data_IF_718676683044
#
_entry.id   IF_718676683044
#
_cell.length_a   1.000
_cell.length_b   1.000
_cell.length_c   1.000
_cell.angle_alpha   90.00
_cell.angle_beta   90.00
_cell.angle_gamma   90.00
#
_symmetry.space_group_name_H-M   'P 1'
#
loop_
_entity.id
_entity.type
_entity.pdbx_description
1 polymer ?
#
# COMPACT_ATOMS: atom_id res chain seq x y z
N UNK A 1 -20.13 -7.66 -1.09
CA UNK A 1 -19.79 -7.61 -2.23
C UNK A 1 -18.99 -8.50 -2.34
N UNK A 2 -18.72 -9.73 -2.47
CA UNK A 2 -17.05 -10.70 -3.08
C UNK A 2 -16.54 -10.60 -4.30
N UNK A 3 -15.30 -10.08 -4.01
CA UNK A 3 -14.77 -10.35 -5.55
C UNK A 3 -15.10 -11.41 -6.71
N UNK A 4 -15.35 -10.64 -7.78
CA UNK A 4 -15.13 -11.13 -9.01
C UNK A 4 -14.22 -12.31 -9.42
N UNK A 5 -13.14 -12.31 -8.66
CA UNK A 5 -12.19 -13.41 -8.84
C UNK A 5 -11.65 -13.94 -7.23
N UNK A 6 -11.44 -15.06 -6.78
CA UNK A 6 -11.45 -15.76 -5.98
C UNK A 6 -10.09 -15.47 -5.75
N UNK A 7 -8.88 -14.67 -5.40
CA UNK A 7 -7.88 -14.30 -5.00
C UNK A 7 -7.17 -13.63 -3.93
N UNK A 8 -6.20 -14.06 -3.65
CA UNK A 8 -5.69 -13.32 -2.23
C UNK A 8 -3.91 -13.38 -2.68
N UNK A 9 -3.39 -12.21 -1.56
CA UNK A 9 -1.97 -12.29 -1.67
C UNK A 9 -1.51 -12.18 0.03
N UNK A 10 -0.66 -12.80 -0.48
CA UNK A 10 0.12 -13.27 1.43
C UNK A 10 0.96 -12.64 1.54
N UNK A 11 1.10 -11.11 2.76
CA UNK A 11 1.79 -10.55 2.87
C UNK A 11 2.53 -10.62 3.99
N UNK A 12 3.86 -10.42 4.34
CA UNK A 12 4.48 -10.80 5.54
C UNK A 12 4.87 -9.41 6.09
N UNK A 13 4.10 -9.16 7.42
CA UNK A 13 5.06 -7.25 7.42
C UNK A 13 5.89 -7.48 8.28
N UNK A 14 6.72 -6.70 7.77
CA UNK A 14 7.97 -5.91 9.14
C UNK A 14 7.50 -5.95 10.40
N UNK A 15 8.45 -6.63 10.91
CA UNK A 15 7.77 -5.62 12.88
C UNK A 15 7.57 -4.50 12.98
N UNK A 16 8.51 -3.83 12.60
CA UNK A 16 8.58 -2.01 12.55
C UNK A 16 7.09 -1.64 11.80
N UNK A 17 6.60 -2.27 10.98
CA UNK A 17 5.87 -1.89 10.02
C UNK A 17 4.31 -2.40 10.82
N UNK A 18 4.42 -3.59 11.33
CA UNK A 18 3.37 -4.08 12.29
C UNK A 18 3.44 -3.08 13.36
N UNK A 19 3.99 -3.05 13.64
CA UNK A 19 4.08 -1.89 15.04
C UNK A 19 3.23 -0.43 14.89
N UNK A 20 3.87 -0.53 13.71
CA UNK A 20 3.22 1.01 12.72
C UNK A 20 1.82 1.00 12.65
N UNK A 21 1.36 0.00 12.35
CA UNK A 21 -0.44 -0.47 12.24
C UNK A 21 -0.64 -0.64 13.07
N UNK A 22 -0.11 -0.98 14.47
CA UNK A 22 -0.82 -1.52 15.73
C UNK A 22 -0.97 0.09 16.57
N UNK A 23 -0.05 0.70 16.24
CA UNK A 23 -0.13 2.14 16.48
C UNK A 23 -0.62 3.18 16.14
N UNK A 24 -1.49 3.61 16.48
CA UNK A 24 -1.79 5.22 16.06
C UNK A 24 -2.56 5.49 14.61
N UNK A 25 -2.58 6.74 14.05
CA UNK A 25 -3.99 6.64 12.85
C UNK A 25 -4.19 5.62 12.27
N UNK A 26 -3.80 4.80 11.71
CA UNK A 26 -3.66 3.90 11.02
C UNK A 26 -4.59 2.31 11.91
N UNK A 27 -4.41 2.87 12.81
CA UNK A 27 -5.74 1.46 13.83
C UNK A 27 -7.09 1.82 13.46
N UNK A 28 -7.58 0.96 13.03
CA UNK A 28 -9.16 0.89 12.78
C UNK A 28 -9.89 1.18 14.55
N UNK A 29 -9.15 0.61 15.51
CA UNK A 29 -9.24 1.26 16.87
C UNK A 29 -10.51 2.37 17.05
N UNK A 30 -11.84 1.83 17.24
CA UNK A 30 -12.76 2.64 17.31
C UNK A 30 -12.50 3.64 18.63
N UNK A 31 -11.44 2.91 19.56
CA UNK A 31 -11.14 3.93 21.32
C UNK A 31 -10.50 5.43 20.35
N UNK A 32 -9.01 4.48 19.59
CA UNK A 32 -8.36 5.69 19.07
C UNK A 32 -9.27 6.81 18.06
N UNK A 33 -10.19 6.27 17.73
CA UNK A 33 -10.86 7.38 16.70
C UNK A 33 -11.61 8.40 17.64
N UNK A 34 -12.58 7.77 18.48
CA UNK A 34 -13.04 8.48 19.70
C UNK A 34 -12.08 9.88 20.19
N UNK A 35 -10.88 8.86 20.42
CA UNK A 35 -9.94 9.74 21.67
C UNK A 35 -9.16 11.43 20.00
N UNK A 36 -8.89 11.14 19.06
CA UNK A 36 -8.66 11.98 17.84
C UNK A 36 -10.01 12.76 17.65
N UNK A 37 -11.03 12.50 17.56
CA UNK A 37 -12.81 13.40 17.20
C UNK A 37 -12.27 13.76 18.27
N UNK A 38 -11.77 13.99 19.60
CA UNK A 38 -12.46 14.40 21.00
C UNK A 38 -10.99 15.90 20.91
N UNK A 39 -9.96 15.44 20.49
CA UNK A 39 -8.91 16.27 20.27
C UNK A 39 -9.08 17.21 19.23
N UNK A 40 -9.75 16.66 18.01
CA UNK A 40 -10.10 18.16 16.65
C UNK A 40 -11.51 19.02 17.46
N UNK A 41 -11.30 20.08 16.72
CA UNK A 41 -12.16 20.66 16.62
C UNK A 41 -13.50 20.06 16.35
N UNK A 42 -14.73 19.72 17.01
CA UNK A 42 -16.16 19.53 17.45
C UNK A 42 -17.13 19.59 17.74
N UNK A 43 -18.86 19.28 17.62
CA UNK A 43 -19.44 19.72 17.76
C UNK A 43 -20.14 18.43 18.99
N UNK A 44 -20.94 18.80 19.93
CA UNK A 44 -21.83 18.42 20.66
C UNK A 44 -22.92 17.78 19.89
N UNK A 45 -23.80 16.75 19.66
CA UNK A 45 -24.94 16.41 18.75
C UNK A 45 -25.89 15.97 19.95
N UNK A 46 -27.16 16.09 20.04
CA UNK A 46 -28.12 15.62 20.96
C UNK A 46 -28.14 14.15 21.02
N UNK A 47 -28.64 13.95 21.98
CA UNK A 47 -28.35 12.71 22.72
C UNK A 47 -29.86 11.80 22.24
N UNK A 48 -29.33 10.41 21.54
CA UNK A 48 -30.40 9.72 21.56
C UNK A 48 -30.47 8.06 21.60
N UNK A 49 -31.22 7.42 21.36
CA UNK A 49 -31.10 5.94 22.12
C UNK A 49 -31.10 5.21 20.50
N UNK A 50 -29.65 4.52 21.09
CA UNK A 50 -29.51 3.24 19.41
C UNK A 50 -29.59 2.09 20.30
N UNK A 51 -30.26 1.17 19.42
CA UNK A 51 -30.21 -0.49 20.12
C UNK A 51 -30.19 -0.43 21.73
N UNK A 52 -31.14 0.57 22.35
CA UNK A 52 -31.46 -0.05 23.72
C UNK A 52 -30.31 1.27 24.42
N UNK A 53 -29.92 1.63 24.17
CA UNK A 53 -28.48 2.22 24.47
C UNK A 53 -28.63 3.78 24.31
N UNK A 54 -28.39 4.58 25.56
CA UNK A 54 -28.21 5.73 25.56
C UNK A 54 -27.07 6.66 25.33
N UNK A 55 -27.25 6.79 24.25
CA UNK A 55 -26.13 7.45 23.38
C UNK A 55 -25.61 9.11 23.63
N UNK A 56 -24.20 9.58 23.25
CA UNK A 56 -24.12 11.08 23.20
C UNK A 56 -23.51 11.15 21.42
N UNK A 57 -24.18 12.05 20.55
CA UNK A 57 -23.09 12.15 19.29
C UNK A 57 -21.97 13.41 19.61
N UNK A 58 -20.84 12.81 18.80
CA UNK A 58 -19.79 14.19 18.64
C UNK A 58 -19.71 14.14 17.29
N UNK A 59 -19.50 14.92 16.68
CA UNK A 59 -18.89 15.45 15.01
C UNK A 59 -18.19 16.34 14.96
N UNK A 60 -17.12 16.01 13.85
CA UNK A 60 -15.97 16.67 13.67
C UNK A 60 -16.05 16.16 11.97
N UNK A 61 -15.57 17.77 11.33
CA UNK A 61 -15.44 17.76 9.79
C UNK A 61 -13.84 18.29 9.62
N UNK A 62 -13.26 18.14 10.82
CA UNK A 62 -11.45 17.92 10.78
C UNK A 62 -10.73 17.10 10.32
N UNK A 63 -9.99 17.26 9.02
CA UNK A 63 -9.51 15.89 8.60
C UNK A 63 -8.54 15.02 9.36
N UNK A 64 -7.98 15.87 9.90
CA UNK A 64 -6.87 15.01 11.39
C UNK A 64 -7.76 14.33 12.01
N UNK A 65 -9.15 14.20 12.52
CA UNK A 65 -9.72 12.40 13.04
C UNK A 65 -9.49 11.34 12.36
N UNK A 66 -9.04 11.32 11.12
CA UNK A 66 -8.88 10.13 10.33
C UNK A 66 -7.58 10.26 9.80
N UNK A 67 -6.37 11.12 10.75
CA UNK A 67 -4.92 11.62 9.96
C UNK A 67 -4.49 11.28 8.77
N UNK A 68 -5.42 11.51 7.80
CA UNK A 68 -5.47 12.33 6.60
C UNK A 68 -5.45 13.11 6.04
N UNK A 69 -5.21 13.81 4.71
CA UNK A 69 -5.22 14.61 3.74
C UNK A 69 -6.61 13.95 2.89
N UNK A 70 -7.66 14.47 3.75
CA UNK A 70 -9.31 13.98 2.92
C UNK A 70 -9.44 15.02 1.97
N UNK A 71 -9.81 15.62 1.21
CA UNK A 71 -10.92 16.59 0.56
C UNK A 71 -11.41 16.89 1.33
N UNK A 72 -12.57 16.16 1.46
CA UNK A 72 -13.90 15.97 2.49
C UNK A 72 -14.17 15.05 3.41
N UNK A 73 -14.13 15.44 4.60
CA UNK A 73 -14.61 14.43 6.16
C UNK A 73 -15.85 14.62 6.71
N UNK A 74 -16.04 13.91 7.00
CA UNK A 74 -17.15 14.34 8.49
C UNK A 74 -17.93 12.94 8.98
N UNK A 75 -16.93 12.91 10.27
CA UNK A 75 -17.21 11.46 11.33
C UNK A 75 -17.78 12.44 12.54
N UNK A 76 -19.30 11.26 12.42
CA UNK A 76 -19.64 11.09 13.70
C UNK A 76 -19.40 9.87 14.42
N UNK A 77 -19.17 10.15 16.12
CA UNK A 77 -18.86 8.81 16.79
C UNK A 77 -20.09 9.20 17.74
N UNK A 78 -21.30 8.34 17.76
CA UNK A 78 -21.91 7.86 19.12
C UNK A 78 -21.08 7.24 20.48
N UNK A 79 -21.00 7.82 21.08
CA UNK A 79 -20.70 7.31 22.32
C UNK A 79 -21.83 6.69 23.55
N UNK A 80 -21.74 5.48 23.82
CA UNK A 80 -22.56 5.48 25.44
C UNK A 80 -22.29 6.42 26.75
N UNK A 81 -23.81 6.74 26.89
CA UNK A 81 -23.57 7.86 28.33
C UNK A 81 -22.89 7.38 29.79
N UNK A 82 -22.79 6.25 29.56
CA UNK A 82 -22.38 5.75 30.77
C UNK A 82 -20.76 4.96 30.70
N UNK A 83 -20.68 3.83 30.03
CA UNK A 83 -19.60 3.37 29.41
C UNK A 83 -18.07 4.89 29.11
N UNK A 84 -18.80 5.37 27.84
CA UNK A 84 -17.88 6.21 27.01
C UNK A 84 -17.51 5.32 25.98
N UNK A 85 -17.64 4.25 25.60
CA UNK A 85 -17.35 3.44 24.49
C UNK A 85 -18.43 3.75 23.57
N UNK A 86 -17.89 3.75 22.34
CA UNK A 86 -18.51 3.57 21.03
C UNK A 86 -19.25 3.00 20.39
N UNK A 87 -20.64 3.09 20.44
CA UNK A 87 -21.89 1.83 20.06
C UNK A 87 -21.74 2.04 18.08
N UNK A 88 -22.03 3.59 17.84
CA UNK A 88 -21.85 3.89 15.98
C UNK A 88 -20.58 4.65 16.00
N UNK A 89 -20.07 5.02 14.86
CA UNK A 89 -19.14 5.65 13.86
C UNK A 89 -19.57 5.54 12.67
N UNK A 90 -19.87 6.78 12.18
CA UNK A 90 -20.35 6.95 10.93
C UNK A 90 -19.41 7.81 10.29
N UNK A 91 -18.98 7.62 8.95
CA UNK A 91 -18.17 8.65 7.97
C UNK A 91 -18.53 8.69 6.95
N UNK A 92 -18.42 9.93 5.95
CA UNK A 92 -18.50 10.62 5.03
C UNK A 92 -17.13 11.23 4.52
N UNK A 93 -16.87 10.75 3.69
CA UNK A 93 -15.52 11.23 3.36
C UNK A 93 -15.27 10.94 1.86
N UNK A 94 -14.91 11.77 1.04
CA UNK A 94 -14.18 11.88 -0.32
C UNK A 94 -12.86 10.98 -0.21
N UNK A 95 -13.16 10.10 -1.27
CA UNK A 95 -11.27 9.28 -1.48
C UNK A 95 -11.26 8.97 -2.75
N UNK A 96 -10.09 8.98 -3.49
CA UNK A 96 -9.49 9.02 -4.23
C UNK A 96 -9.49 7.50 -4.56
N UNK A 97 -10.51 6.86 -5.62
CA UNK A 97 -10.28 5.36 -5.93
C UNK A 97 -9.59 5.37 -7.56
N UNK A 98 -8.45 4.09 -7.54
CA UNK A 98 -8.21 4.01 -8.81
C UNK A 98 -6.50 4.99 -9.31
N UNK A 99 -6.12 4.65 -10.25
CA UNK A 99 -5.16 5.47 -11.03
C UNK A 99 -5.69 6.87 -11.92
N UNK A 100 -6.85 7.11 -12.18
CA UNK A 100 -7.17 8.62 -12.32
C UNK A 100 -7.15 9.29 -11.61
N UNK A 101 -6.86 10.64 -11.75
CA UNK A 101 -6.13 11.64 -10.47
C UNK A 101 -8.02 12.69 -10.70
N UNK A 102 -9.12 12.31 -11.35
CA UNK A 102 -10.57 12.61 -11.06
C UNK A 102 -10.78 11.98 -10.39
N UNK A 103 -10.53 10.71 -10.71
CA UNK A 103 -11.71 9.52 -9.85
C UNK A 103 -11.88 9.41 -7.87
N UNK A 104 -12.67 10.72 -8.15
CA UNK A 104 -13.09 11.18 -6.34
C UNK A 104 -14.31 10.46 -6.18
N UNK A 105 -14.43 9.73 -4.86
CA UNK A 105 -15.48 9.15 -5.11
C UNK A 105 -16.02 9.22 -3.17
N UNK A 106 -17.50 9.58 -3.64
CA UNK A 106 -17.80 9.59 -2.06
C UNK A 106 -17.81 8.67 -1.35
N UNK A 107 -17.71 8.08 -0.36
CA UNK A 107 -17.72 6.75 0.30
C UNK A 107 -18.48 7.09 1.97
N UNK A 108 -19.54 6.36 2.69
CA UNK A 108 -20.38 6.40 3.65
C UNK A 108 -19.72 5.01 4.12
N UNK A 109 -19.30 5.17 5.24
CA UNK A 109 -18.73 4.51 6.09
C UNK A 109 -19.57 4.40 7.50
N UNK A 110 -19.89 2.91 7.85
CA UNK A 110 -20.98 2.53 9.14
C UNK A 110 -20.14 1.61 9.91
N UNK A 111 -19.55 1.89 10.69
CA UNK A 111 -19.27 0.87 11.81
C UNK A 111 -20.05 0.46 13.23
N UNK A 112 -20.68 -0.39 13.36
CA UNK A 112 -21.96 -0.62 14.13
C UNK A 112 -21.74 -2.01 15.32
N UNK A 113 -22.69 -2.23 15.92
CA UNK A 113 -22.78 -3.62 16.24
C UNK A 113 -21.26 -4.02 17.13
N UNK A 114 -20.76 -3.01 18.07
CA UNK A 114 -19.35 -3.12 18.67
C UNK A 114 -20.10 -3.99 19.85
N UNK A 115 -19.19 -5.16 19.74
CA UNK A 115 -19.04 -6.21 21.11
C UNK A 115 -17.53 -5.66 22.05
N UNK A 116 -17.72 -5.35 22.95
CA UNK A 116 -16.53 -5.03 24.12
C UNK A 116 -16.37 -6.51 24.83
N UNK A 117 -15.09 -5.98 25.53
CA UNK A 117 -14.73 -7.04 26.50
C UNK A 117 -15.12 -8.70 26.37
N UNK A 118 -15.14 -8.90 24.81
CA UNK A 118 -15.52 -10.70 24.45
C UNK A 118 -13.87 -11.16 24.64
N UNK A 119 -14.14 -12.10 25.24
CA UNK A 119 -13.01 -12.99 25.23
C UNK A 119 -12.85 -13.80 23.49
N UNK A 120 -11.99 -13.63 23.06
CA UNK A 120 -12.17 -14.02 21.50
C UNK A 120 -10.55 -15.31 21.57
N UNK A 121 -11.21 -16.33 21.02
CA UNK A 121 -10.05 -17.83 20.79
C UNK A 121 -9.08 -16.75 19.82
N UNK A 122 -7.80 -16.95 20.35
CA UNK A 122 -6.81 -16.52 19.30
C UNK A 122 -6.58 -17.47 17.75
N UNK A 123 -7.20 -18.96 17.91
CA UNK A 123 -7.21 -19.34 16.86
C UNK A 123 -8.50 -18.71 15.74
N UNK A 124 -9.19 -18.07 16.33
CA UNK A 124 -10.02 -17.31 14.86
C UNK A 124 -9.32 -16.65 14.55
N UNK A 125 -8.16 -15.87 14.88
CA UNK A 125 -7.08 -14.75 13.62
C UNK A 125 -6.47 -15.76 12.63
N UNK A 126 -6.54 -17.32 13.13
CA UNK A 126 -5.80 -17.95 12.03
C UNK A 126 -6.42 -18.14 10.34
N UNK A 127 -5.89 -17.57 9.25
CA UNK A 127 -6.48 -17.51 7.94
C UNK A 127 -7.04 -18.49 7.82
N UNK A 128 -8.59 -18.93 7.81
CA UNK A 128 -8.93 -20.43 7.07
C UNK A 128 -9.29 -19.95 5.31
N UNK A 129 -8.48 -19.95 4.37
CA UNK A 129 -8.45 -19.78 3.35
C UNK A 129 -9.51 -21.08 2.31
N UNK A 130 -10.83 -20.40 1.68
CA UNK A 130 -11.24 -21.16 1.37
C UNK A 130 -10.14 -22.27 -0.25
N UNK A 131 -10.57 -23.34 -0.29
CA UNK A 131 -10.17 -24.01 -0.95
C UNK A 131 -10.16 -23.61 -2.93
N UNK A 132 -11.05 -22.77 -2.91
CA UNK A 132 -11.42 -22.06 -4.12
C UNK A 132 -10.85 -20.83 -4.30
N UNK A 133 -10.37 -20.30 -3.48
CA UNK A 133 -9.38 -19.23 -3.70
C UNK A 133 -7.94 -19.59 -3.98
N UNK A 134 -6.86 -18.47 -5.25
CA UNK A 134 -5.86 -18.80 -5.58
C UNK A 134 -4.99 -17.92 -4.77
N UNK A 135 -3.95 -18.47 -4.24
CA UNK A 135 -2.81 -17.24 -4.32
C UNK A 135 -2.05 -16.79 -5.50
N UNK A 136 -2.23 -15.53 -5.38
CA UNK A 136 -1.72 -14.57 -6.11
C UNK A 136 0.28 -14.43 -5.86
N UNK A 137 -0.11 -14.01 -4.97
CA UNK A 137 1.56 -14.40 -4.82
C UNK A 137 1.71 -14.49 -2.96
N UNK A 138 2.87 -14.27 -2.46
CA UNK A 138 3.44 -14.04 -1.27
C UNK A 138 4.62 -13.26 -1.36
N UNK A 139 4.48 -12.43 -0.72
CA UNK A 139 5.18 -10.84 -0.87
C UNK A 139 5.69 -10.49 1.23
N UNK A 140 6.94 -10.02 0.89
CA UNK A 140 7.26 -9.40 2.39
C UNK A 140 7.62 -7.59 2.21
N UNK A 141 6.78 -7.27 2.85
CA UNK A 141 6.74 -5.59 3.40
C UNK A 141 8.08 -4.90 3.70
N UNK A 142 8.79 -4.21 2.96
CA UNK A 142 10.05 -3.18 3.41
C UNK A 142 9.72 -2.95 5.12
N UNK A 143 10.82 -2.82 5.42
CA UNK A 143 11.12 -1.63 6.51
C UNK A 143 10.65 -0.19 6.39
N UNK A 144 10.81 0.16 7.67
CA UNK A 144 10.44 1.88 7.36
C UNK A 144 11.58 2.72 7.57
N UNK A 145 12.55 2.06 7.44
CA UNK A 145 13.81 3.24 8.11
C UNK A 145 14.30 3.30 6.61
N UNK A 146 15.84 4.09 6.78
CA UNK A 146 16.44 4.96 5.78
C UNK A 146 16.96 3.81 4.80
N UNK A 147 17.18 2.27 5.22
CA UNK A 147 17.95 1.72 4.43
C UNK A 147 16.45 1.11 3.17
N UNK A 148 15.72 0.63 3.87
CA UNK A 148 14.32 0.51 3.13
C UNK A 148 14.04 1.33 1.92
N UNK A 149 14.04 2.88 2.48
CA UNK A 149 13.87 4.00 1.59
C UNK A 149 14.93 4.06 -0.09
N UNK A 150 16.01 3.86 1.09
CA UNK A 150 17.45 3.80 -0.41
C UNK A 150 17.31 2.72 -1.18
N UNK A 151 17.11 1.35 -0.26
CA UNK A 151 16.91 0.10 -1.64
C UNK A 151 15.75 -0.09 -2.23
N UNK A 152 14.78 0.98 -2.02
CA UNK A 152 13.32 0.83 -2.76
C UNK A 152 13.87 2.53 -4.09
N UNK A 153 14.57 3.19 -3.69
CA UNK A 153 14.97 4.47 -4.35
C UNK A 153 16.13 3.58 -5.87
N UNK A 154 17.11 3.04 -5.34
CA UNK A 154 17.87 2.15 -6.23
C UNK A 154 17.17 1.73 -6.82
N UNK A 155 16.47 0.63 -6.66
CA UNK A 155 15.64 -0.54 -7.21
C UNK A 155 14.68 0.48 -8.50
N UNK A 156 14.23 1.38 -7.91
CA UNK A 156 13.40 2.43 -8.94
C UNK A 156 13.69 3.14 -9.74
N UNK A 157 14.89 3.57 -9.78
CA UNK A 157 16.05 4.39 -10.68
C UNK A 157 16.57 3.28 -11.32
N UNK A 158 17.11 2.08 -11.14
CA UNK A 158 17.90 1.10 -12.15
C UNK A 158 16.91 0.62 -12.72
N UNK A 159 15.37 0.60 -12.68
CA UNK A 159 14.17 -0.32 -13.22
C UNK A 159 13.56 0.68 -14.38
N UNK A 160 13.55 2.35 -13.85
CA UNK A 160 12.82 2.89 -14.78
C UNK A 160 13.37 3.94 -15.14
N UNK A 161 14.60 4.24 -14.75
CA UNK A 161 15.78 5.55 -15.32
C UNK A 161 16.04 6.64 -14.54
N UNK A 162 15.12 6.92 -13.27
CA UNK A 162 15.06 7.32 -12.75
C UNK A 162 14.29 7.95 -11.41
N UNK A 163 14.16 8.66 -10.80
CA UNK A 163 13.51 8.49 -9.55
C UNK A 163 12.27 8.99 -9.68
N UNK A 164 11.18 8.21 -8.72
CA UNK A 164 9.49 8.80 -9.22
C UNK A 164 9.47 10.25 -8.53
N UNK A 165 8.36 10.81 -9.41
CA UNK A 165 8.29 12.41 -9.47
C UNK A 165 7.69 12.69 -8.28
N UNK A 166 7.08 11.72 -7.73
CA UNK A 166 6.49 11.77 -6.70
C UNK A 166 6.58 10.43 -5.74
N UNK A 167 6.15 10.24 -4.06
CA UNK A 167 6.01 8.72 -3.69
C UNK A 167 4.30 8.74 -3.63
N UNK A 168 3.60 9.27 -4.98
CA UNK A 168 2.24 8.66 -4.77
C UNK A 168 2.43 7.22 -5.60
N UNK A 169 1.39 6.21 -4.78
CA UNK A 169 1.48 5.41 -5.11
C UNK A 169 0.91 4.98 -6.73
N UNK A 170 0.07 5.67 -7.27
CA UNK A 170 0.09 6.46 -8.56
C UNK A 170 1.48 6.46 -9.84
N UNK A 171 2.09 7.20 -9.22
CA UNK A 171 2.97 7.61 -9.79
C UNK A 171 4.11 6.49 -9.97
N UNK A 172 4.26 5.48 -8.96
CA UNK A 172 5.10 4.67 -8.60
C UNK A 172 4.75 3.81 -9.54
N UNK A 173 3.38 3.30 -9.63
CA UNK A 173 2.93 2.46 -10.53
C UNK A 173 3.13 2.36 -11.61
N UNK A 174 2.38 4.33 -12.24
CA UNK A 174 2.78 4.47 -13.85
C UNK A 174 4.45 4.15 -14.27
N UNK A 175 5.14 4.63 -13.70
CA UNK A 175 6.76 4.41 -13.62
C UNK A 175 6.88 2.80 -14.13
N UNK A 176 6.44 1.79 -13.74
CA UNK A 176 6.45 0.24 -14.05
C UNK A 176 5.37 0.03 -15.25
N UNK A 177 4.84 1.08 -15.74
CA UNK A 177 3.62 0.33 -16.91
C UNK A 177 4.65 0.43 -18.23
N UNK A 178 6.10 0.83 -18.56
CA UNK A 178 7.04 0.52 -19.64
C UNK A 178 7.41 -0.95 -19.17
N UNK A 179 7.83 -1.27 -18.25
CA UNK A 179 8.72 -2.09 -17.77
C UNK A 179 7.62 -3.65 -17.87
N UNK A 180 6.57 -3.43 -17.38
CA UNK A 180 5.32 -4.13 -17.49
C UNK A 180 4.99 -4.68 -18.95
N UNK A 181 4.79 -3.51 -19.65
CA UNK A 181 4.89 -3.74 -21.40
C UNK A 181 5.98 -4.70 -21.66
N UNK A 182 7.05 -4.54 -20.99
CA UNK A 182 8.67 -5.29 -21.83
C UNK A 182 8.77 -6.76 -21.54
N UNK A 183 8.21 -6.87 -20.30
CA UNK A 183 7.98 -8.27 -19.52
C UNK A 183 6.83 -9.11 -20.02
N UNK A 184 5.54 -8.52 -20.29
CA UNK A 184 4.79 -9.70 -21.40
C UNK A 184 5.56 -9.61 -22.99
N UNK A 185 6.00 -9.04 -23.35
CA UNK A 185 6.69 -9.37 -24.80
C UNK A 185 7.87 -10.11 -24.42
N UNK A 186 8.46 -10.69 -23.63
CA UNK A 186 10.24 -11.48 -22.74
C UNK A 186 8.72 -12.82 -22.87
N UNK A 187 7.75 -12.60 -21.78
CA UNK A 187 7.15 -13.58 -21.77
C UNK A 187 6.86 -14.42 -22.64
N UNK A 188 6.60 -14.12 -23.97
CA UNK A 188 6.32 -14.75 -25.21
C UNK A 188 7.45 -15.86 -25.41
N UNK A 189 8.52 -15.12 -25.57
CA UNK A 189 9.88 -15.69 -25.51
C UNK A 189 10.86 -16.46 -25.01
N UNK A 190 10.14 -16.98 -23.69
CA UNK A 190 9.87 -17.92 -22.50
C UNK A 190 10.11 -19.55 -22.90
N UNK A 191 11.43 -19.97 -22.34
CA UNK A 191 11.20 -21.76 -23.27
C UNK A 191 10.02 -22.38 -22.37
N UNK A 192 9.34 -21.97 -21.47
CA UNK A 192 7.99 -22.25 -21.00
C UNK A 192 6.84 -22.55 -22.05
N UNK A 193 6.83 -20.78 -22.45
CA UNK A 193 5.50 -20.79 -23.29
C UNK A 193 6.38 -21.01 -24.73
N UNK A 194 7.16 -21.49 -24.88
CA UNK A 194 7.93 -21.74 -26.38
C UNK A 194 7.60 -23.34 -25.93
N UNK A 195 7.38 -23.81 -25.09
CA UNK A 195 7.28 -25.71 -24.50
C UNK A 195 6.21 -26.07 -24.86
N UNK A 196 5.09 -24.92 -24.43
CA UNK A 196 3.50 -25.01 -24.41
C UNK A 196 2.86 -25.11 -26.07
N UNK A 197 3.86 -23.75 -26.95
CA UNK A 197 3.40 -23.41 -28.10
C UNK A 197 3.62 -25.11 -28.76
N UNK A 198 4.96 -25.71 -28.95
CA UNK A 198 5.41 -26.29 -29.49
C UNK A 198 4.57 -27.96 -29.33
N UNK A 199 3.90 -28.01 -28.05
CA UNK A 199 2.78 -29.23 -27.64
C UNK A 199 1.60 -28.95 -27.84
N UNK A 200 0.86 -27.39 -28.31
CA UNK A 200 -0.08 -27.09 -28.98
C UNK A 200 -0.39 -27.38 -30.21
N UNK A 201 1.12 -27.56 -30.56
CA UNK A 201 1.17 -27.78 -32.16
C UNK A 201 1.14 -29.16 -32.05
N UNK A 202 2.22 -30.08 -31.74
CA UNK A 202 1.57 -31.12 -31.61
C UNK A 202 0.42 -31.73 -31.75
N UNK A 203 -0.08 -31.36 -30.50
CA UNK A 203 -1.85 -32.11 -30.32
C UNK A 203 -2.27 -31.50 -31.95
N UNK A 204 -2.31 -30.08 -32.12
CA UNK A 204 -3.21 -29.61 -33.90
C UNK A 204 -2.82 -31.00 -34.72
N UNK A 205 -1.44 -31.05 -34.89
CA UNK A 205 -0.82 -32.04 -35.74
C UNK A 205 -1.67 -33.51 -35.62
N UNK A 206 -1.52 -34.09 -34.73
CA UNK A 206 -2.38 -34.93 -34.65
C UNK A 206 -3.15 -35.64 -34.82
N UNK A 207 -4.26 -34.67 -34.19
CA UNK A 207 -5.73 -34.31 -34.77
C UNK A 207 -5.97 -34.67 -36.13
N UNK A 208 -5.50 -33.70 -36.61
CA UNK A 208 -5.19 -33.32 -38.28
C UNK A 208 -4.92 -34.55 -39.20
N UNK A 209 -3.96 -35.63 -38.52
CA UNK A 209 -3.60 -36.54 -39.01
C UNK A 209 -4.42 -37.96 -39.05
N UNK A 210 -5.41 -37.68 -37.44
CA UNK A 210 -6.24 -38.55 -37.10
C UNK A 210 -5.42 -39.43 -36.58
N UNK A 211 -4.16 -39.27 -36.06
CA UNK A 211 -3.50 -39.96 -34.76
C UNK A 211 -3.91 -40.00 -33.85
N UNK A 212 -3.56 -41.10 -32.81
CA UNK A 212 -3.33 -41.28 -31.74
C UNK A 212 -3.04 -40.02 -30.72
N UNK A 213 -3.86 -39.55 -30.04
CA UNK A 213 -3.43 -38.07 -29.10
C UNK A 213 -3.10 -38.27 -27.81
N UNK A 214 -2.74 -39.12 -27.01
CA UNK A 214 -2.62 -39.31 -25.97
C UNK A 214 -1.28 -38.76 -25.60
N UNK A 215 -0.47 -39.21 -26.21
CA UNK A 215 1.32 -38.54 -26.16
C UNK A 215 0.89 -37.09 -26.17
N UNK A 216 0.59 -36.30 -27.22
CA UNK A 216 0.39 -35.15 -27.74
C UNK A 216 -0.47 -34.24 -26.69
N UNK A 217 -1.36 -34.91 -25.89
CA UNK A 217 -2.48 -34.20 -24.73
C UNK A 217 -1.46 -34.56 -23.73
N UNK A 218 -0.71 -35.44 -23.44
CA UNK A 218 0.16 -35.31 -22.34
C UNK A 218 1.24 -34.10 -22.23
N UNK A 219 2.09 -34.19 -23.20
CA UNK A 219 2.77 -33.18 -23.84
C UNK A 219 2.18 -31.89 -23.35
N UNK A 220 1.00 -31.56 -24.01
CA UNK A 220 0.15 -30.01 -23.71
C UNK A 220 0.31 -30.23 -21.86
N UNK A 221 -0.31 -30.84 -20.91
CA UNK A 221 -0.46 -30.62 -19.73
C UNK A 221 0.68 -30.39 -19.04
N UNK A 222 1.67 -31.43 -19.34
CA UNK A 222 3.01 -30.84 -19.02
C UNK A 222 3.48 -29.58 -18.99
N UNK A 223 3.47 -29.33 -20.44
CA UNK A 223 3.66 -27.72 -20.60
C UNK A 223 3.44 -26.82 -20.56
N UNK A 224 1.71 -26.69 -19.91
CA UNK A 224 0.72 -26.34 -19.52
C UNK A 224 0.94 -25.93 -18.01
N UNK A 225 1.76 -26.71 -17.21
CA UNK A 225 1.41 -26.83 -15.79
C UNK A 225 3.35 -26.08 -15.57
N UNK A 226 4.10 -26.32 -16.50
CA UNK A 226 5.47 -25.47 -16.67
C UNK A 226 4.92 -24.35 -17.18
N UNK A 227 4.28 -23.71 -18.06
CA UNK A 227 3.69 -22.37 -17.98
C UNK A 227 3.28 -21.63 -17.01
N UNK A 228 2.26 -21.93 -16.49
CA UNK A 228 0.81 -21.94 -14.93
C UNK A 228 2.03 -21.15 -14.05
N UNK A 229 3.46 -22.33 -13.73
CA UNK A 229 4.07 -22.16 -12.38
C UNK A 229 5.23 -21.12 -13.00
N UNK A 230 5.44 -20.82 -13.92
CA UNK A 230 6.09 -19.92 -14.40
C UNK A 230 5.15 -18.26 -14.71
N UNK A 231 4.30 -18.13 -14.69
CA UNK A 231 3.21 -17.25 -14.22
C UNK A 231 3.27 -16.93 -13.04
N UNK A 232 2.73 -17.90 -12.23
CA UNK A 232 2.30 -18.12 -10.82
C UNK A 232 4.02 -17.00 -10.22
N UNK A 233 5.38 -17.35 -10.33
CA UNK A 233 6.51 -17.18 -9.95
C UNK A 233 6.76 -15.76 -10.52
N UNK A 234 6.31 -15.07 -11.72
CA UNK A 234 6.80 -14.31 -12.44
C UNK A 234 6.06 -13.47 -11.60
N UNK A 235 4.48 -13.44 -11.79
CA UNK A 235 3.35 -12.37 -10.96
C UNK A 235 3.85 -12.38 -9.54
N UNK A 236 4.40 -13.42 -8.84
CA UNK A 236 4.35 -13.00 -7.19
C UNK A 236 5.65 -12.10 -7.32
N UNK A 237 6.92 -12.52 -7.86
CA UNK A 237 7.85 -11.67 -8.19
C UNK A 237 7.73 -10.31 -8.80
N UNK A 238 6.75 -9.61 -9.64
CA UNK A 238 6.50 -8.39 -9.78
C UNK A 238 5.56 -7.71 -8.68
N UNK A 239 5.01 -9.08 -8.01
CA UNK A 239 3.76 -7.65 -6.99
C UNK A 239 5.21 -7.98 -5.56
N UNK A 240 6.36 -8.71 -5.56
CA UNK A 240 7.65 -8.29 -4.88
C UNK A 240 8.30 -6.89 -5.35
N UNK A 241 8.15 -6.93 -6.84
CA UNK A 241 9.04 -5.96 -6.93
C UNK A 241 8.06 -4.41 -6.59
N UNK A 242 6.83 -4.43 -6.78
CA UNK A 242 5.86 -3.51 -6.43
C UNK A 242 5.98 -2.77 -4.80
N UNK A 243 5.96 -4.06 -3.92
CA UNK A 243 5.94 -4.09 -2.75
C UNK A 243 7.76 -3.40 -2.31
N UNK A 244 8.65 -3.64 -2.66
CA UNK A 244 10.01 -2.89 -2.38
C UNK A 244 9.69 -1.67 -2.54
N UNK A 245 9.37 -0.71 -3.74
CA UNK A 245 9.08 0.76 -4.01
C UNK A 245 8.20 1.21 -2.56
N UNK A 246 7.35 0.18 -1.96
CA UNK A 246 7.00 0.62 -0.80
C UNK A 246 7.94 1.33 0.57
N UNK A 247 8.76 1.14 0.09
CA UNK A 247 10.10 1.45 1.23
C UNK A 247 10.08 2.89 1.46
N UNK A 248 10.14 3.78 0.55
CA UNK A 248 10.43 4.74 0.49
C UNK A 248 9.34 5.17 0.67
N UNK A 249 8.43 5.15 0.51
CA UNK A 249 6.61 5.77 0.78
C UNK A 249 6.48 5.65 2.42
N UNK A 250 7.06 4.91 2.91
CA UNK A 250 6.71 4.10 4.31
C UNK A 250 7.57 4.83 5.30
N UNK A 251 8.77 4.96 4.78
CA UNK A 251 9.81 5.84 5.37
C UNK A 251 8.96 7.47 5.43
N UNK A 252 9.21 7.75 4.08
CA UNK A 252 8.32 9.66 4.01
C UNK A 252 6.92 9.64 5.25
N UNK A 253 6.01 8.44 5.29
CA UNK A 253 4.56 8.94 5.86
C UNK A 253 5.57 8.81 7.14
N UNK A 254 6.26 7.75 7.90
CA UNK A 254 7.10 7.76 9.52
C UNK A 254 7.44 9.35 9.44
N UNK A 255 8.20 9.62 8.44
CA UNK A 255 8.92 11.50 9.29
C UNK A 255 7.40 12.28 9.25
N UNK A 256 6.56 11.93 8.20
CA UNK A 256 5.20 13.18 8.45
C UNK A 256 4.75 12.81 10.09
N UNK A 257 4.45 11.57 10.30
CA UNK A 257 3.64 11.45 11.22
C UNK A 257 4.57 12.18 12.72
N UNK A 258 6.06 11.70 13.02
CA UNK A 258 6.80 12.44 13.58
C UNK A 258 7.31 13.73 13.68
N UNK A 259 6.24 14.40 12.69
CA UNK A 259 6.55 16.32 12.57
C UNK A 259 7.69 16.63 12.17
N UNK A 260 8.47 15.39 11.41
CA UNK A 260 9.96 15.65 10.47
C UNK A 260 9.57 16.54 9.47
N UNK A 261 8.59 17.01 9.23
CA UNK A 261 8.68 17.90 7.92
C UNK A 261 9.18 17.34 6.74
N UNK A 262 8.97 16.44 5.90
CA UNK A 262 9.84 15.80 4.75
C UNK A 262 9.34 16.74 3.76
N UNK A 263 10.66 17.03 2.70
CA UNK A 263 10.36 16.69 1.25
C UNK A 263 11.54 16.41 0.56
N UNK A 264 10.32 15.67 -0.74
CA UNK A 264 11.11 15.21 -1.67
C UNK A 264 11.12 16.02 -2.73
N UNK A 265 12.20 15.78 -3.51
CA UNK A 265 12.47 16.55 -4.69
C UNK A 265 12.59 15.60 -6.59
N UNK A 266 12.02 14.51 -6.06
CA UNK A 266 12.19 13.46 -7.58
C UNK A 266 11.73 13.94 -8.59
N UNK A 267 10.64 14.97 -8.85
CA UNK A 267 10.33 15.65 -10.07
C UNK A 267 11.51 16.72 -10.63
N UNK A 268 13.00 17.19 -9.82
CA UNK A 268 13.78 17.81 -10.35
C UNK A 268 15.24 16.89 -10.42
N UNK A 269 15.14 16.14 -9.18
CA UNK A 269 16.23 15.66 -9.33
C UNK A 269 16.69 14.07 -9.67
N UNK A 270 17.58 13.51 -10.22
CA UNK A 270 18.06 12.43 -11.12
C UNK A 270 19.05 11.95 -10.55
N UNK A 271 19.44 10.51 -10.51
CA UNK A 271 20.69 9.75 -10.02
C UNK A 271 21.91 10.10 -10.55
N UNK A 272 22.00 11.20 -11.44
CA UNK A 272 22.91 12.20 -12.26
C UNK A 272 23.39 13.33 -11.20
N UNK A 273 22.44 13.73 -10.47
CA UNK A 273 22.81 14.99 -9.69
C UNK A 273 23.45 14.83 -8.34
N UNK A 274 24.36 14.38 -8.43
CA UNK A 274 24.75 13.03 -6.95
C UNK A 274 24.95 14.15 -6.15
N UNK A 275 24.99 15.45 -6.07
CA UNK A 275 25.37 16.44 -4.88
C UNK A 275 23.91 17.41 -4.44
N UNK A 276 22.81 16.92 -5.45
CA UNK A 276 21.68 18.08 -5.12
C UNK A 276 20.32 17.00 -4.29
N UNK A 277 19.83 17.33 -3.39
CA UNK A 277 19.17 17.00 -2.57
C UNK A 277 18.08 16.05 -2.70
N UNK A 278 17.93 15.00 -2.73
CA UNK A 278 16.65 14.12 -3.00
C UNK A 278 15.25 14.08 -2.01
N UNK A 279 15.74 14.09 -1.16
CA UNK A 279 15.09 13.97 -0.02
C UNK A 279 15.39 14.76 1.60
N UNK A 280 14.74 15.84 1.83
CA UNK A 280 14.83 16.39 3.10
C UNK A 280 14.09 16.58 4.18
N UNK A 281 14.61 16.51 5.69
CA UNK A 281 13.98 16.17 6.88
C UNK A 281 14.60 16.93 8.48
N UNK A 282 13.56 17.28 8.91
CA UNK A 282 14.34 17.84 10.35
C UNK A 282 14.21 16.77 11.07
N UNK A 283 15.49 16.98 12.01
CA UNK A 283 15.58 15.87 13.22
C UNK A 283 15.79 16.69 14.30
N UNK A 284 15.18 15.70 15.46
CA UNK A 284 14.98 16.54 16.83
C UNK A 284 16.19 17.73 17.51
N UNK A 285 17.34 17.47 16.97
CA UNK A 285 18.80 17.67 17.80
C UNK A 285 18.50 19.45 16.51
N UNK A 286 17.31 19.49 15.92
CA UNK A 286 17.60 20.46 15.14
C UNK A 286 18.22 20.85 13.95
N UNK A 287 18.96 19.62 12.97
CA UNK A 287 19.81 19.11 12.06
C UNK A 287 19.10 19.08 10.87
N UNK A 288 19.58 19.02 9.99
CA UNK A 288 18.26 18.14 8.39
C UNK A 288 19.36 17.12 8.07
N UNK A 289 17.88 16.17 8.29
CA UNK A 289 18.97 14.76 7.56
C UNK A 289 18.22 14.54 6.03
N UNK A 290 19.30 14.82 5.24
CA UNK A 290 19.50 14.61 3.96
C UNK A 290 19.66 13.25 3.01
N UNK A 291 18.77 12.75 1.80
CA UNK A 291 19.37 11.87 1.03
C UNK A 291 19.80 12.67 -0.09
N UNK A 292 20.90 12.48 -0.72
CA UNK A 292 21.02 13.08 -2.37
C UNK A 292 20.76 12.39 -3.30
N UNK A 293 21.23 12.86 -4.64
CA UNK A 293 20.91 12.09 -5.53
C UNK A 293 21.72 10.78 -6.14
N UNK A 294 22.97 10.48 -5.17
CA UNK A 294 23.76 9.55 -5.62
C UNK A 294 23.14 8.63 -4.27
N UNK A 295 22.01 8.74 -3.48
CA UNK A 295 21.70 7.83 -2.61
C UNK A 295 22.80 7.78 -1.54
N UNK A 296 23.46 8.74 -0.77
CA UNK A 296 24.16 8.78 0.07
C UNK A 296 23.45 9.74 1.05
N UNK A 297 23.67 9.43 2.12
CA UNK A 297 23.26 10.67 3.21
C UNK A 297 23.89 11.14 4.09
N UNK A 298 23.50 12.26 5.02
CA UNK A 298 24.14 13.20 5.67
C UNK A 298 23.36 13.58 6.60
N UNK A 299 23.79 14.26 7.45
CA UNK A 299 23.00 15.01 8.64
C UNK A 299 23.80 16.38 8.80
N UNK A 300 23.53 17.43 8.59
CA UNK A 300 23.74 18.66 8.69
C UNK A 300 23.39 19.85 9.23
N UNK A 301 24.02 21.23 9.78
CA UNK A 301 23.57 22.04 10.57
C UNK A 301 22.30 22.43 9.70
N UNK A 302 21.64 23.57 10.45
CA UNK A 302 20.96 24.54 9.77
C UNK A 302 21.78 25.59 8.73
N UNK A 303 22.59 26.29 9.35
CA UNK A 303 23.90 27.33 8.29
C UNK A 303 24.45 26.36 7.00
N UNK A 304 24.92 24.96 6.94
CA UNK A 304 25.50 24.43 6.52
C UNK A 304 23.99 23.65 5.39
N UNK A 305 23.33 24.07 5.16
CA UNK A 305 21.96 23.66 4.17
C UNK A 305 21.65 24.70 3.31
N UNK A 306 22.30 23.90 2.31
CA UNK A 306 22.48 24.84 0.88
C UNK A 306 21.20 25.49 0.14
N UNK A 307 21.12 27.13 -0.42
CA UNK A 307 20.26 27.66 -1.10
C UNK A 307 19.88 26.62 -2.33
N UNK A 308 18.64 26.42 -2.58
CA UNK A 308 17.96 27.27 -2.52
C UNK A 308 16.63 26.36 -0.59
N UNK A 309 17.29 25.77 -0.36
CA UNK A 309 16.47 24.60 0.33
C UNK A 309 16.24 25.39 2.50
N UNK A 310 16.86 26.38 1.93
CA UNK A 310 16.79 27.54 3.32
C UNK A 310 15.82 27.26 3.67
N UNK A 311 14.52 27.14 4.80
CA UNK A 311 13.57 27.86 4.74
C UNK A 311 13.48 28.63 4.65
N UNK A 312 12.37 29.84 4.36
CA UNK A 312 11.93 31.29 4.35
C UNK A 312 11.58 31.61 5.55
N UNK A 313 12.22 32.36 6.47
CA UNK A 313 12.30 33.38 7.58
C UNK A 313 10.72 33.81 7.82
#
# INVERSE_FOLDING_TARGET
IMPKRKMYLRVHLHDEVSEYYQEGINSNDPREILKRLMACEHIELENKTINGVAVRGLQSSDPNVLGRTLSRCQVTVWADLHAGWPVLIEMDMEIKVGLDANDLKSVHLVMDQFQWDIDIDPSEFTPNMPADFTEMADVQMPGMDMTAAVDSLKFYAETVGGYPADLQIQTLLKGFEGVFKQEVIKAEETPERQAFLRAEASLQQAQAAGQGIAAAQEAVNEAQAGWDAWKKARGSQLMQDVMRVQGVVAFYDKLTKEGKKPHYYGDTVTPQDTEDILLLWKEDNGHFGILYGNLTTAVIAPEDLPEPYKPVE
#
